data_IF_327293472291
#
_entry.id   IF_327293472291
#
_cell.length_a   1.000
_cell.length_b   1.000
_cell.length_c   1.000
_cell.angle_alpha   90.00
_cell.angle_beta   90.00
_cell.angle_gamma   90.00
#
_symmetry.space_group_name_H-M   'P 1'
#
loop_
_entity.id
_entity.type
_entity.pdbx_description
1 polymer ?
#
# COMPACT_ATOMS: atom_id res chain seq x y z
N UNK A 1 15.64 -5.10 7.65
CA UNK A 1 14.17 -4.56 8.15
C UNK A 1 13.45 -4.22 7.05
N UNK A 2 13.22 -3.43 5.78
CA UNK A 2 12.44 -3.63 4.73
C UNK A 2 11.39 -4.98 4.29
N UNK A 3 12.77 -6.04 4.20
CA UNK A 3 12.18 -7.54 3.65
C UNK A 3 11.06 -7.65 4.48
N UNK A 4 10.72 -7.71 5.93
CA UNK A 4 9.49 -7.71 6.32
C UNK A 4 8.08 -7.11 6.33
N UNK A 5 8.54 -5.59 6.15
CA UNK A 5 7.42 -5.23 5.74
C UNK A 5 6.98 -5.23 4.06
N UNK A 6 7.34 -5.14 3.42
CA UNK A 6 7.18 -5.98 2.07
C UNK A 6 6.44 -7.28 2.11
N UNK A 7 6.46 -8.18 2.94
CA UNK A 7 6.13 -9.49 3.33
C UNK A 7 4.66 -9.35 3.89
N UNK A 8 4.72 -7.97 4.73
CA UNK A 8 3.18 -7.54 5.28
C UNK A 8 2.34 -7.09 4.57
N UNK A 9 2.72 -6.06 3.73
CA UNK A 9 2.18 -5.53 2.56
C UNK A 9 2.05 -6.17 1.69
N UNK A 10 2.45 -7.75 1.22
CA UNK A 10 2.03 -8.49 0.26
C UNK A 10 0.49 -9.57 1.10
N UNK A 11 0.77 -9.55 2.00
CA UNK A 11 -0.21 -10.76 3.15
C UNK A 11 -1.43 -9.44 2.99
N UNK A 12 -0.87 -7.99 3.04
CA UNK A 12 -2.40 -7.41 3.08
C UNK A 12 -3.19 -7.28 1.59
N UNK A 13 -2.07 -7.31 0.57
CA UNK A 13 -2.71 -7.16 -0.49
C UNK A 13 -3.34 -8.64 -0.84
N UNK A 14 -3.10 -9.88 -0.38
CA UNK A 14 -4.06 -10.70 -0.70
C UNK A 14 -4.75 -10.79 0.38
N UNK A 15 -5.38 -10.16 1.53
CA UNK A 15 -6.19 -10.22 2.16
C UNK A 15 -7.53 -9.48 1.28
N UNK A 16 -6.79 -8.19 0.95
CA UNK A 16 -7.71 -7.47 0.03
C UNK A 16 -8.32 -8.28 -1.22
N UNK A 17 -7.75 -8.99 -1.53
CA UNK A 17 -8.49 -9.81 -2.66
C UNK A 17 -9.16 -10.82 -2.16
N UNK A 18 -9.24 -11.23 -1.31
CA UNK A 18 -10.38 -12.43 -0.29
C UNK A 18 -11.22 -11.27 0.30
N UNK A 19 -10.99 -10.17 0.53
CA UNK A 19 -12.30 -9.05 1.42
C UNK A 19 -13.02 -8.40 0.28
N UNK A 20 -12.40 -8.59 -0.99
CA UNK A 20 -12.96 -7.46 -2.24
C UNK A 20 -12.98 -8.60 -3.10
N UNK A 21 -14.35 -8.70 -3.57
CA UNK A 21 -14.30 -9.43 -4.85
C UNK A 21 -14.33 -9.11 -6.06
N UNK A 22 -13.86 -7.73 -6.48
CA UNK A 22 -13.90 -6.90 -7.29
C UNK A 22 -12.33 -6.52 -7.44
N UNK A 23 -11.51 -6.46 -6.45
CA UNK A 23 -10.10 -7.43 -6.54
C UNK A 23 -9.55 -8.99 -6.35
N UNK A 24 -10.68 -9.48 -6.70
CA UNK A 24 -10.42 -10.73 -6.58
C UNK A 24 -9.40 -11.17 -8.46
N UNK A 25 -8.22 -12.03 -7.90
CA UNK A 25 -7.37 -12.11 -9.20
C UNK A 25 -6.58 -11.07 -10.08
N UNK A 26 -7.27 -9.60 -9.40
CA UNK A 26 -6.30 -8.29 -9.97
C UNK A 26 -5.19 -8.00 -9.01
N UNK A 27 -4.18 -8.69 -9.49
CA UNK A 27 -2.77 -8.08 -8.64
C UNK A 27 -2.74 -6.87 -8.47
N UNK A 28 -2.45 -6.06 -9.54
CA UNK A 28 -2.41 -4.77 -9.91
C UNK A 28 -3.22 -3.90 -8.73
N UNK A 29 -4.73 -4.17 -9.26
CA UNK A 29 -5.88 -3.40 -8.45
C UNK A 29 -5.55 -3.76 -6.42
N UNK A 30 -5.09 -4.52 -6.08
CA UNK A 30 -5.15 -5.17 -4.98
C UNK A 30 -3.70 -4.29 -4.18
N UNK A 31 -2.57 -3.49 -5.08
CA UNK A 31 -1.74 -2.79 -4.98
C UNK A 31 -1.87 -1.96 -5.17
N UNK A 32 -2.63 -1.20 -5.94
CA UNK A 32 -3.61 0.07 -5.54
C UNK A 32 -4.33 0.59 -4.89
N UNK A 33 -5.43 -0.34 -3.88
CA UNK A 33 -5.78 -0.57 -3.25
C UNK A 33 -5.25 -0.16 -1.90
N UNK A 34 -3.89 -1.04 -1.61
CA UNK A 34 -3.04 -0.71 -0.46
C UNK A 34 -3.04 0.62 -0.36
N UNK A 35 -2.06 1.29 -1.72
CA UNK A 35 -1.67 2.40 -1.69
C UNK A 35 -3.04 3.87 -1.51
N UNK A 36 -3.91 3.52 -1.67
CA UNK A 36 -5.20 4.19 -1.10
C UNK A 36 -5.07 3.86 0.08
N UNK A 37 -5.36 3.18 0.78
CA UNK A 37 -5.15 2.67 1.85
C UNK A 37 -3.86 3.44 3.01
N UNK A 38 -2.79 3.27 2.39
CA UNK A 38 -1.59 4.20 2.92
C UNK A 38 -1.71 5.75 2.90
N UNK A 39 -2.76 6.01 2.11
CA UNK A 39 -2.64 7.55 1.69
C UNK A 39 -3.98 8.07 3.05
N UNK A 40 -4.97 7.90 2.91
CA UNK A 40 -6.38 7.36 3.85
C UNK A 40 -6.23 7.32 5.39
N UNK A 41 -5.40 6.41 5.67
CA UNK A 41 -4.89 6.04 6.95
C UNK A 41 -3.29 5.79 7.60
N UNK A 42 -2.59 6.37 7.09
CA UNK A 42 -1.02 6.11 7.25
C UNK A 42 -1.08 5.96 8.50
N UNK A 43 -1.51 5.74 9.99
CA UNK A 43 -0.85 5.61 11.24
C UNK A 43 -1.86 4.39 11.08
N UNK A 44 -2.16 3.09 10.03
CA UNK A 44 -2.90 2.14 10.55
C UNK A 44 -1.95 0.96 10.93
N UNK A 45 -0.54 1.03 9.94
CA UNK A 45 0.80 0.16 10.17
C UNK A 45 1.55 1.36 10.08
N UNK A 46 2.66 1.13 11.28
CA UNK A 46 3.87 1.77 11.64
C UNK A 46 4.94 1.75 10.57
N UNK A 47 5.10 0.83 9.81
CA UNK A 47 5.43 0.73 8.61
C UNK A 47 5.07 1.70 7.47
N UNK A 48 3.99 1.74 7.66
CA UNK A 48 3.41 2.76 6.61
C UNK A 48 3.56 4.29 7.01
N UNK A 49 3.80 4.81 8.35
CA UNK A 49 4.19 5.78 8.44
C UNK A 49 5.65 5.98 8.74
N UNK A 50 6.67 4.94 8.56
CA UNK A 50 8.25 5.21 8.99
C UNK A 50 8.62 5.22 7.14
N UNK A 51 8.10 4.53 5.95
CA UNK A 51 8.36 4.84 4.83
C UNK A 51 7.51 5.51 4.03
N UNK A 52 6.47 5.91 4.59
CA UNK A 52 5.67 6.67 3.64
C UNK A 52 5.54 8.19 3.78
N UNK A 53 6.57 8.80 4.78
CA UNK A 53 6.92 10.05 5.00
C UNK A 53 7.74 10.50 3.93
N UNK A 54 7.77 9.85 3.00
CA UNK A 54 8.83 10.24 1.82
C UNK A 54 7.57 11.17 0.64
N UNK A 55 6.93 10.36 0.78
CA UNK A 55 5.64 10.73 -0.12
C UNK A 55 4.90 11.97 0.36
N UNK A 56 5.04 12.20 1.48
CA UNK A 56 4.62 13.93 2.24
C UNK A 56 5.50 14.96 2.16
N UNK A 57 6.32 14.54 1.42
CA UNK A 57 7.46 15.60 1.42
C UNK A 57 7.81 15.84 -0.08
N UNK A 58 7.03 16.03 -0.65
CA UNK A 58 7.27 15.27 -2.70
C UNK A 58 5.99 16.51 -3.19
N UNK A 59 5.84 17.33 -3.79
CA UNK A 59 5.21 17.81 -4.67
C UNK A 59 4.87 17.07 -5.90
N UNK A 60 3.65 17.00 -6.59
CA UNK A 60 3.26 16.87 -8.18
C UNK A 60 4.33 17.39 -8.64
N UNK A 61 5.57 16.30 -9.26
CA UNK A 61 6.07 16.65 -10.55
C UNK A 61 6.78 15.13 -10.91
N UNK A 62 6.48 14.93 -12.31
CA UNK A 62 6.57 14.00 -13.19
C UNK A 62 6.36 12.35 -13.15
N UNK A 63 6.11 11.37 -13.52
CA UNK A 63 7.07 10.04 -14.53
C UNK A 63 6.30 10.56 -15.68
N UNK A 64 6.92 10.84 -16.79
CA UNK A 64 6.72 10.29 -18.32
C UNK A 64 7.29 8.76 -17.96
#
# INVERSE_FOLDING_TARGET
MRKAFNHFDLKLQRWARQKYKPLAGHKRRSADWLNRMKKACPSLFVHWHAYGNEARLGNGSRMS
#
